data_IF_982288257785
#
_entry.id   IF_982288257785
#
_cell.length_a   1.000
_cell.length_b   1.000
_cell.length_c   1.000
_cell.angle_alpha   90.00
_cell.angle_beta   90.00
_cell.angle_gamma   90.00
#
_symmetry.space_group_name_H-M   'P 1'
#
loop_
_entity.id
_entity.type
_entity.pdbx_description
1 polymer ?
#
# COMPACT_ATOMS: atom_id res chain seq x y z
N UNK A 1 -0.16 22.82 -40.90
CA UNK A 1 1.00 23.16 -39.78
C UNK A 1 0.36 23.36 -39.08
N UNK A 2 -0.18 22.26 -37.71
CA UNK A 2 -1.16 21.84 -37.00
C UNK A 2 -0.03 22.17 -36.03
N UNK A 3 0.43 23.27 -35.10
CA UNK A 3 1.36 23.18 -33.84
C UNK A 3 0.72 22.26 -33.02
N UNK A 4 0.86 20.93 -32.55
CA UNK A 4 0.59 20.38 -31.17
C UNK A 4 1.05 21.21 -30.15
N UNK A 5 0.13 21.57 -29.19
CA UNK A 5 -0.06 22.33 -28.01
C UNK A 5 0.39 21.23 -27.22
N UNK A 6 1.52 21.56 -26.55
CA UNK A 6 2.53 20.63 -25.47
C UNK A 6 1.54 21.17 -23.77
N UNK A 7 0.16 20.31 -23.95
CA UNK A 7 -0.67 20.34 -22.73
C UNK A 7 0.68 20.36 -21.39
N UNK A 8 0.98 21.34 -20.83
CA UNK A 8 1.70 21.39 -19.41
C UNK A 8 1.11 20.55 -18.55
N UNK A 9 0.96 19.72 -18.60
CA UNK A 9 -0.02 19.17 -17.43
C UNK A 9 0.28 19.93 -15.99
N UNK A 10 -0.92 20.81 -15.39
CA UNK A 10 -0.34 21.69 -13.98
C UNK A 10 -0.16 21.41 -12.84
N UNK A 11 -0.06 19.50 -13.26
CA UNK A 11 -0.13 19.01 -11.93
C UNK A 11 1.17 19.47 -10.75
N UNK A 12 0.74 20.10 -9.48
CA UNK A 12 1.75 20.72 -8.80
C UNK A 12 2.11 19.45 -8.31
N UNK A 13 3.69 19.11 -7.94
CA UNK A 13 4.19 18.17 -7.54
C UNK A 13 3.82 17.87 -6.10
N UNK A 14 3.52 16.52 -5.87
CA UNK A 14 3.13 16.89 -4.20
C UNK A 14 4.30 16.65 -3.78
N UNK A 15 4.68 17.74 -2.52
CA UNK A 15 6.23 17.97 -1.61
C UNK A 15 6.17 16.67 -0.91
N UNK A 16 7.27 16.30 -0.41
CA UNK A 16 8.16 15.38 0.36
C UNK A 16 7.05 14.68 1.56
N UNK A 17 7.25 15.66 2.37
CA UNK A 17 6.41 16.06 3.68
C UNK A 17 5.14 15.79 3.62
N UNK A 18 4.70 16.00 2.36
CA UNK A 18 2.27 15.60 2.45
C UNK A 18 3.15 13.87 2.09
N UNK A 19 3.90 13.58 0.98
CA UNK A 19 3.90 12.00 0.72
C UNK A 19 4.03 11.52 1.61
N UNK A 20 4.75 11.30 2.60
CA UNK A 20 5.54 10.47 4.06
C UNK A 20 3.93 10.92 4.82
N UNK A 21 3.13 11.79 4.87
CA UNK A 21 2.18 11.85 5.86
C UNK A 21 1.00 10.90 4.82
N UNK A 22 0.85 10.70 4.11
CA UNK A 22 0.13 9.74 2.67
C UNK A 22 1.03 8.18 2.95
N UNK A 23 1.66 8.07 3.03
CA UNK A 23 2.34 6.62 3.71
C UNK A 23 2.17 6.22 5.06
N UNK A 24 2.51 7.05 5.57
CA UNK A 24 2.03 7.37 7.08
C UNK A 24 0.26 6.45 7.40
N UNK A 25 -0.26 7.60 7.18
CA UNK A 25 -1.34 7.59 6.98
C UNK A 25 -2.35 5.68 6.05
N UNK A 26 -1.60 5.56 5.19
CA UNK A 26 -2.16 4.26 4.53
C UNK A 26 -1.95 2.98 5.18
N UNK A 27 -0.80 3.42 5.72
CA UNK A 27 0.11 2.27 6.86
C UNK A 27 -0.50 1.92 7.81
N UNK A 28 -1.21 3.07 8.72
CA UNK A 28 -2.43 2.96 9.95
C UNK A 28 -3.66 2.35 9.09
N UNK A 29 -4.08 2.65 8.14
CA UNK A 29 -5.37 2.13 7.82
C UNK A 29 -4.85 0.51 7.43
N UNK A 30 -3.90 -0.16 6.61
CA UNK A 30 -3.65 -1.46 6.37
C UNK A 30 -3.53 -2.34 7.04
N UNK A 31 -2.76 -1.56 8.37
CA UNK A 31 -2.59 -1.70 9.79
C UNK A 31 -3.92 -2.06 10.31
N UNK A 32 -4.99 -1.50 10.71
CA UNK A 32 -6.34 -2.21 10.83
C UNK A 32 -6.97 -2.87 10.35
N UNK A 33 -6.64 -2.63 8.88
CA UNK A 33 -7.24 -3.68 7.83
C UNK A 33 -6.89 -5.00 8.34
N UNK A 34 -5.61 -5.30 8.24
CA UNK A 34 -4.74 -7.05 8.80
C UNK A 34 -5.16 -7.09 10.17
N UNK A 35 -5.61 -6.47 11.20
CA UNK A 35 -6.03 -6.40 12.43
C UNK A 35 -7.40 -6.96 11.98
N UNK A 36 -8.10 -6.13 11.41
CA UNK A 36 -9.95 -6.43 11.35
C UNK A 36 -9.96 -7.51 10.54
N UNK A 37 -9.14 -8.58 9.27
CA UNK A 37 -9.00 -9.24 8.85
C UNK A 37 -8.36 -10.59 9.52
N UNK A 38 -7.27 -10.37 10.56
CA UNK A 38 -7.10 -11.35 11.57
C UNK A 38 -8.34 -11.45 12.54
N UNK A 39 -8.80 -10.71 13.14
CA UNK A 39 -10.10 -10.60 13.93
C UNK A 39 -11.73 -11.73 13.51
N UNK A 40 -11.83 -11.50 11.66
CA UNK A 40 -12.28 -12.05 11.39
C UNK A 40 -12.11 -13.79 11.22
N UNK A 41 -10.97 -14.07 10.27
CA UNK A 41 -10.40 -15.14 10.72
C UNK A 41 -10.29 -16.03 12.13
N UNK A 42 -10.18 -15.39 12.98
CA UNK A 42 -10.08 -15.94 14.40
C UNK A 42 -11.27 -17.29 14.53
N UNK A 43 -12.51 -16.95 14.34
CA UNK A 43 -13.26 -18.15 14.30
C UNK A 43 -13.46 -19.43 13.63
N UNK A 44 -12.96 -18.82 12.40
CA UNK A 44 -12.79 -19.58 11.18
C UNK A 44 -11.53 -20.69 11.60
N UNK A 45 -10.62 -20.48 11.88
CA UNK A 45 -9.17 -20.81 11.74
C UNK A 45 -8.27 -21.11 13.55
N UNK A 46 -9.34 -20.26 14.47
CA UNK A 46 -8.89 -20.40 15.86
C UNK A 46 -7.60 -20.13 16.47
N UNK A 47 -7.23 -19.91 17.42
CA UNK A 47 -5.98 -19.00 18.00
C UNK A 47 -4.99 -19.34 17.70
N UNK A 48 -4.57 -20.92 16.85
CA UNK A 48 -3.02 -21.19 16.53
C UNK A 48 -2.63 -20.50 15.28
N UNK A 49 -3.14 -20.21 14.45
CA UNK A 49 -3.08 -19.45 13.04
C UNK A 49 -1.78 -17.80 13.37
N UNK A 50 -0.93 -18.32 13.20
CA UNK A 50 0.58 -17.08 13.41
C UNK A 50 0.79 -16.51 11.66
N UNK A 51 0.85 -15.46 11.57
CA UNK A 51 1.42 -14.69 10.64
C UNK A 51 3.16 -15.14 10.21
N UNK A 52 3.43 -15.10 9.05
CA UNK A 52 4.89 -15.83 9.05
C UNK A 52 5.03 -17.45 9.50
N UNK A 53 4.18 -17.82 10.39
CA UNK A 53 4.36 -19.65 10.84
C UNK A 53 3.59 -20.31 10.07
N UNK A 54 1.98 -20.04 9.62
CA UNK A 54 0.96 -20.38 8.12
C UNK A 54 1.27 -19.95 7.69
N UNK A 55 1.46 -20.55 6.22
CA UNK A 55 2.15 -19.91 4.89
C UNK A 55 0.73 -19.47 4.13
N UNK A 56 -0.40 -20.07 4.60
CA UNK A 56 -1.66 -19.92 4.00
C UNK A 56 -2.43 -18.93 4.70
N UNK A 57 -2.38 -18.33 6.37
CA UNK A 57 -2.94 -17.38 6.43
C UNK A 57 -1.85 -16.02 6.50
N UNK A 58 -0.25 -16.21 5.72
CA UNK A 58 0.19 -15.32 5.86
C UNK A 58 -0.38 -14.90 4.27
N UNK A 59 -0.57 -15.70 3.42
CA UNK A 59 -1.00 -15.42 1.89
C UNK A 59 -2.19 -14.33 2.17
N UNK A 60 -3.42 -15.41 2.58
CA UNK A 60 -4.52 -14.54 3.06
C UNK A 60 -4.19 -13.04 3.58
N UNK A 61 -3.35 -12.87 4.85
CA UNK A 61 -3.39 -11.42 4.82
C UNK A 61 -2.51 -10.42 3.84
N UNK A 62 -1.77 -10.82 3.04
CA UNK A 62 -1.18 -10.41 1.96
C UNK A 62 -2.23 -10.14 0.88
N UNK A 63 -2.85 -11.44 0.79
CA UNK A 63 -4.10 -11.35 -0.39
C UNK A 63 -5.30 -10.11 0.62
N UNK A 64 -5.48 -9.87 1.67
CA UNK A 64 -6.60 -8.92 1.93
C UNK A 64 -5.87 -7.26 1.48
N UNK A 65 -4.41 -7.13 1.97
CA UNK A 65 -3.79 -6.29 1.80
C UNK A 65 -3.80 -5.48 0.72
N UNK A 66 -3.24 -6.94 -0.68
CA UNK A 66 -3.55 -6.69 -2.39
C UNK A 66 -4.85 -5.98 -2.64
N UNK A 67 -5.75 -6.64 -2.06
CA UNK A 67 -7.19 -6.17 -2.19
C UNK A 67 -7.77 -4.95 -2.30
N UNK A 68 -7.06 -4.48 -0.61
CA UNK A 68 -7.45 -3.19 -0.16
C UNK A 68 -6.67 -1.80 -1.04
N UNK A 69 -5.31 -2.15 -1.31
CA UNK A 69 -4.87 -1.27 -1.99
C UNK A 69 -5.09 -1.39 -3.33
N UNK A 70 -4.94 -2.40 -4.18
CA UNK A 70 -5.65 -2.94 -5.71
C UNK A 70 -6.64 -2.07 -6.05
N UNK A 71 -7.76 -2.14 -5.09
CA UNK A 71 -9.29 -1.44 -5.39
C UNK A 71 -9.34 0.21 -5.01
N UNK A 72 -8.44 0.91 -4.20
CA UNK A 72 -8.23 1.71 -3.90
C UNK A 72 -7.48 2.57 -5.43
N UNK A 73 -6.87 2.18 -5.83
CA UNK A 73 -5.86 2.66 -6.92
C UNK A 73 -6.36 2.54 -8.22
N UNK A 74 -7.14 1.18 -8.49
CA UNK A 74 -7.73 0.43 -9.82
C UNK A 74 -9.54 1.58 -10.09
N UNK A 75 -10.38 1.87 -8.97
CA UNK A 75 -11.69 2.27 -9.11
C UNK A 75 -11.20 3.90 -8.94
N UNK A 76 -10.52 4.26 -7.97
CA UNK A 76 -10.33 6.05 -7.61
C UNK A 76 -9.29 6.20 -8.14
N UNK A 77 -8.37 5.61 -8.29
CA UNK A 77 -6.70 6.37 -8.14
C UNK A 77 -6.36 7.17 -6.85
N UNK A 78 -6.61 6.94 -6.11
CA UNK A 78 -6.66 7.58 -4.42
C UNK A 78 -6.80 6.28 -3.59
N UNK A 79 -6.58 6.25 -2.64
CA UNK A 79 -6.06 5.46 -1.26
C UNK A 79 -6.26 6.66 0.00
N UNK A 80 -6.93 5.99 0.96
CA UNK A 80 -7.86 6.81 1.83
C UNK A 80 -6.49 7.91 2.19
N UNK A 81 -5.34 7.80 2.43
CA UNK A 81 -4.59 8.87 2.72
C UNK A 81 -4.09 9.96 1.95
N UNK A 82 -4.20 9.79 0.79
CA UNK A 82 -4.13 10.16 -0.65
C UNK A 82 -5.95 11.38 -0.59
N UNK A 83 -6.63 10.77 -0.35
CA UNK A 83 -7.92 12.07 -0.36
C UNK A 83 -8.19 12.82 1.15
N UNK A 84 -7.44 12.29 2.03
CA UNK A 84 -7.58 13.47 3.19
C UNK A 84 -6.25 14.11 3.01
N UNK A 85 -5.59 13.95 2.16
CA UNK A 85 -4.22 15.06 1.87
C UNK A 85 -4.51 15.53 0.68
N UNK A 86 -5.37 15.43 -0.55
CA UNK A 86 -5.73 15.82 -1.75
C UNK A 86 -4.69 15.78 -2.65
N UNK A 87 -4.24 14.49 -2.35
CA UNK A 87 -3.13 14.34 -3.56
C UNK A 87 -4.17 13.12 -4.80
N UNK A 88 -3.07 12.61 -5.88
CA UNK A 88 -3.68 11.82 -6.58
C UNK A 88 -2.89 11.22 -7.31
N UNK A 89 -2.24 10.04 -7.35
CA UNK A 89 -1.67 9.59 -8.64
C UNK A 89 -2.41 9.61 -10.04
N UNK A 90 -1.55 9.93 -10.92
CA UNK A 90 -1.96 10.05 -12.23
C UNK A 90 -1.14 9.73 -12.83
N UNK A 91 -1.72 9.01 -14.18
CA UNK A 91 -0.59 8.56 -15.43
C UNK A 91 -0.38 10.21 -16.66
N UNK A 92 0.92 10.13 -16.96
CA UNK A 92 1.44 11.30 -17.72
C UNK A 92 0.17 11.66 -18.84
N UNK A 93 -1.10 10.82 -18.64
CA UNK A 93 -2.19 11.18 -19.35
C UNK A 93 -3.21 11.71 -19.05
N UNK A 94 -2.80 11.70 -17.54
CA UNK A 94 -4.30 12.48 -16.59
C UNK A 94 -5.09 11.13 -16.00
N UNK A 95 -5.04 10.06 -17.02
CA UNK A 95 -6.07 8.57 -16.21
C UNK A 95 -5.63 8.40 -14.58
N UNK A 96 -6.64 7.72 -13.96
CA UNK A 96 -5.90 6.61 -13.02
C UNK A 96 -5.00 5.87 -13.14
N UNK A 97 -4.44 5.30 -12.59
CA UNK A 97 -3.23 3.75 -12.62
C UNK A 97 -4.20 3.03 -13.28
N UNK A 98 -3.82 2.12 -14.08
CA UNK A 98 -4.63 0.59 -14.56
C UNK A 98 -4.25 -0.15 -13.63
N UNK A 99 -4.58 -1.33 -13.73
CA UNK A 99 -4.43 -2.49 -12.98
C UNK A 99 -3.02 -2.55 -12.89
N UNK A 100 -2.37 -3.02 -14.08
CA UNK A 100 -0.54 -3.18 -14.42
C UNK A 100 0.00 -2.45 -13.95
N UNK A 101 -0.55 -1.41 -13.62
CA UNK A 101 0.74 -0.22 -12.53
C UNK A 101 0.42 -0.29 -11.47
N UNK A 102 -0.42 -0.35 -11.01
CA UNK A 102 -1.34 -1.22 -9.64
C UNK A 102 -0.22 -2.13 -8.70
N UNK A 103 -0.47 -3.48 -9.78
CA UNK A 103 -0.09 -4.52 -9.62
C UNK A 103 1.55 -4.12 -9.81
N UNK A 104 2.40 -3.36 -10.31
CA UNK A 104 3.88 -3.34 -10.18
C UNK A 104 3.94 -2.68 -8.63
N UNK A 105 3.54 -1.52 -8.79
CA UNK A 105 3.42 -0.77 -7.44
C UNK A 105 3.07 -1.31 -6.28
N UNK A 106 2.13 -2.51 -6.00
CA UNK A 106 2.26 -3.30 -5.21
C UNK A 106 3.14 -4.30 -5.04
N UNK A 107 4.05 -4.39 -5.91
CA UNK A 107 5.14 -5.78 -6.02
C UNK A 107 6.44 -4.96 -5.14
N UNK A 108 6.75 -3.86 -5.94
CA UNK A 108 7.80 -3.24 -5.24
C UNK A 108 7.30 -2.44 -3.96
N UNK A 109 6.03 -2.08 -3.38
CA UNK A 109 6.06 -1.68 -2.08
C UNK A 109 5.76 -2.83 -0.65
N UNK A 110 5.89 -4.04 -1.45
CA UNK A 110 5.88 -5.68 -0.82
C UNK A 110 7.34 -5.84 -0.53
N UNK A 111 8.14 -5.99 -1.63
CA UNK A 111 10.16 -5.87 -1.66
C UNK A 111 10.36 -4.79 -0.87
N UNK A 112 10.06 -3.72 -0.71
CA UNK A 112 10.46 -2.92 -0.05
C UNK A 112 10.15 -2.97 1.54
N UNK A 113 8.77 -3.26 1.77
CA UNK A 113 8.55 -4.00 3.36
C UNK A 113 9.17 -4.93 3.73
N UNK A 114 9.69 -5.90 3.41
CA UNK A 114 11.06 -6.85 3.20
C UNK A 114 11.97 -6.30 4.37
N UNK A 115 13.66 -5.28 3.40
CA UNK A 115 13.83 -5.08 4.13
C UNK A 115 13.60 -4.36 5.75
N UNK A 116 12.38 -3.38 5.46
CA UNK A 116 11.95 -2.57 6.74
C UNK A 116 12.02 -3.56 8.07
N UNK A 117 10.86 -4.78 7.58
CA UNK A 117 10.80 -6.14 8.32
C UNK A 117 12.15 -6.41 9.24
N UNK A 118 12.54 -7.21 8.47
CA UNK A 118 14.30 -7.34 8.35
C UNK A 118 14.92 -6.45 9.78
N UNK A 119 15.15 -5.48 9.00
CA UNK A 119 15.86 -4.67 9.83
C UNK A 119 15.14 -4.06 11.38
N UNK A 120 13.79 -4.27 11.64
CA UNK A 120 13.48 -4.18 12.43
C UNK A 120 13.32 -5.02 13.47
N UNK A 121 13.04 -6.83 13.00
CA UNK A 121 13.22 -7.28 13.55
C UNK A 121 14.89 -7.88 14.61
N UNK A 122 15.59 -7.59 13.19
CA UNK A 122 17.01 -7.40 13.66
C UNK A 122 17.69 -6.44 14.79
N UNK A 123 16.98 -5.64 14.78
CA UNK A 123 17.18 -4.37 15.69
C UNK A 123 16.49 -4.86 17.51
N UNK A 124 15.01 -5.71 17.31
CA UNK A 124 14.72 -6.39 18.74
C UNK A 124 15.51 -7.70 19.21
N UNK A 125 16.14 -8.00 17.98
CA UNK A 125 16.96 -8.98 18.42
C UNK A 125 18.26 -8.93 18.64
N UNK A 126 18.86 -7.69 18.55
CA UNK A 126 20.33 -7.08 19.30
C UNK A 126 19.91 -6.37 20.38
N UNK A 127 18.89 -6.34 21.07
CA UNK A 127 18.32 -6.13 22.42
C UNK A 127 19.04 -6.94 23.50
N UNK A 128 19.06 -8.14 23.50
CA UNK A 128 19.16 -8.95 24.18
C UNK A 128 20.80 -10.03 24.06
N UNK A 129 21.58 -9.13 24.13
CA UNK A 129 23.27 -9.34 24.14
C UNK A 129 23.97 -8.27 24.91
#
# INVERSE_FOLDING_TARGET
>A
MKRGTHEHSDWVPCGMGRRLLIMVYDGLVVVALLILAGAIALPITGSEQQAFRDPLYTLYLIAVWFAYLGWCWTRGGQTVGMRAWKARIVTLEGHPPGWRASSIRFVMSLLSALPLAAGFWMSVLHRER
#
